data_IF_235510763979
#
_entry.id   IF_235510763979
#
_cell.length_a   1.000
_cell.length_b   1.000
_cell.length_c   1.000
_cell.angle_alpha   90.00
_cell.angle_beta   90.00
_cell.angle_gamma   90.00
#
_symmetry.space_group_name_H-M   'P 1'
#
loop_
_entity.id
_entity.type
_entity.pdbx_description
1 polymer ?
#
# COMPACT_ATOMS: atom_id res chain seq x y z
N UNK A 1 -1.25 -10.25 27.81
CA UNK A 1 -1.79 -10.34 25.98
C UNK A 1 -3.12 -11.09 25.71
N UNK A 2 -3.73 -10.85 24.81
CA UNK A 2 -4.95 -11.51 24.29
C UNK A 2 -4.50 -12.55 23.96
N UNK A 3 -5.29 -13.65 24.25
CA UNK A 3 -4.87 -15.15 23.45
C UNK A 3 -6.50 -15.54 22.39
N UNK A 4 -6.18 -16.09 21.68
CA UNK A 4 -7.24 -16.89 20.40
C UNK A 4 -6.78 -18.63 20.25
N UNK A 5 -7.58 -19.44 20.48
CA UNK A 5 -7.41 -20.45 20.61
C UNK A 5 -8.55 -21.19 19.19
N UNK A 6 -8.29 -21.21 18.44
CA UNK A 6 -9.01 -21.64 17.28
C UNK A 6 -8.69 -23.58 17.69
N UNK A 7 -10.16 -24.44 17.62
CA UNK A 7 -9.98 -26.03 17.94
C UNK A 7 -10.77 -26.11 17.05
N UNK A 8 -9.92 -27.63 16.79
CA UNK A 8 -10.74 -28.57 16.00
C UNK A 8 -10.89 -27.65 14.17
N UNK A 9 -9.81 -27.56 13.65
CA UNK A 9 -10.06 -27.12 12.36
C UNK A 9 -10.04 -28.01 11.24
N UNK A 10 -11.19 -28.36 10.97
CA UNK A 10 -11.26 -29.51 9.94
C UNK A 10 -9.95 -29.37 8.82
N UNK A 11 -9.61 -27.80 8.09
CA UNK A 11 -8.79 -27.91 6.92
C UNK A 11 -7.85 -26.40 7.64
N UNK A 12 -6.65 -26.84 7.90
CA UNK A 12 -6.06 -25.70 7.74
C UNK A 12 -4.90 -25.67 6.76
N UNK A 13 -5.12 -24.67 5.66
CA UNK A 13 -4.61 -24.47 4.35
C UNK A 13 -3.30 -23.33 4.82
N UNK A 14 -1.96 -23.86 5.17
CA UNK A 14 -1.23 -23.13 5.08
C UNK A 14 -0.46 -22.15 4.63
N UNK A 15 -0.54 -22.27 2.86
CA UNK A 15 0.26 -21.76 2.32
C UNK A 15 2.11 -21.61 2.49
N UNK A 16 2.16 -22.65 3.19
CA UNK A 16 4.02 -22.28 3.33
C UNK A 16 4.47 -22.85 2.55
N UNK A 17 5.60 -22.81 2.64
CA UNK A 17 6.68 -23.60 1.13
C UNK A 17 6.58 -24.90 1.04
N UNK A 18 5.45 -25.74 1.71
CA UNK A 18 5.52 -27.09 1.29
C UNK A 18 3.69 -27.23 0.61
N UNK A 19 3.06 -26.22 0.81
CA UNK A 19 1.61 -26.02 0.44
C UNK A 19 0.73 -26.81 1.38
N UNK A 20 1.34 -27.09 2.88
CA UNK A 20 0.67 -27.92 3.84
C UNK A 20 -0.66 -27.79 3.71
N UNK A 21 -1.82 -29.19 3.68
CA UNK A 21 -3.14 -28.56 4.30
C UNK A 21 -3.34 -29.72 5.21
N UNK A 22 -3.01 -29.13 6.60
CA UNK A 22 -3.34 -30.35 8.00
C UNK A 22 -4.79 -30.00 8.78
N UNK A 23 -5.44 -31.27 8.82
CA UNK A 23 -6.32 -31.58 9.12
C UNK A 23 -6.53 -32.20 10.65
N UNK A 24 -7.83 -30.85 11.03
CA UNK A 24 -8.18 -31.81 12.45
C UNK A 24 -6.86 -30.92 13.79
N UNK A 25 -6.48 -29.70 13.41
CA UNK A 25 -5.30 -29.10 13.78
C UNK A 25 -5.80 -27.56 14.55
N UNK A 26 -5.30 -27.12 15.93
CA UNK A 26 -6.15 -26.26 16.51
C UNK A 26 -4.56 -25.24 16.51
N UNK A 27 -5.48 -24.20 16.24
CA UNK A 27 -3.97 -22.52 15.99
C UNK A 27 -4.15 -21.62 17.48
N UNK A 28 -3.09 -21.64 18.00
CA UNK A 28 -3.23 -20.90 18.97
C UNK A 28 -2.67 -19.13 18.71
N UNK A 29 -3.62 -18.33 18.71
CA UNK A 29 -2.47 -16.79 18.37
C UNK A 29 -2.26 -16.08 19.73
N UNK A 30 -1.31 -15.50 20.21
CA UNK A 30 -0.81 -14.58 20.91
C UNK A 30 -0.48 -13.24 20.62
N UNK A 31 -1.58 -12.54 20.96
CA UNK A 31 -1.51 -10.73 20.52
C UNK A 31 -1.65 -10.83 18.60
N UNK A 32 -0.97 -10.73 18.35
CA UNK A 32 -0.58 -10.42 16.62
C UNK A 32 0.20 -11.49 15.76
N UNK A 33 0.55 -12.75 16.75
CA UNK A 33 1.31 -13.80 15.84
C UNK A 33 0.79 -15.08 16.32
N UNK A 34 0.37 -15.73 15.64
CA UNK A 34 0.60 -17.31 15.34
C UNK A 34 1.63 -18.21 16.14
N UNK A 35 1.03 -18.50 17.39
CA UNK A 35 2.62 -19.41 18.62
C UNK A 35 2.61 -20.43 17.85
N UNK A 36 1.54 -21.22 17.55
CA UNK A 36 1.86 -22.61 17.97
C UNK A 36 0.60 -23.01 17.19
N UNK A 37 0.89 -24.21 16.46
CA UNK A 37 -0.07 -24.87 15.45
C UNK A 37 0.27 -26.68 15.69
N UNK A 38 -1.26 -26.99 16.14
CA UNK A 38 -0.79 -28.45 16.63
C UNK A 38 -2.20 -29.09 17.18
N UNK A 39 -1.98 -30.87 17.32
CA UNK A 39 -2.98 -31.40 18.19
C UNK A 39 -3.38 -30.93 19.23
N UNK A 40 -4.79 -30.86 19.54
CA UNK A 40 -5.22 -30.50 21.13
C UNK A 40 -4.35 -29.64 22.37
N UNK A 41 -3.75 -29.12 21.70
CA UNK A 41 -3.44 -27.64 21.95
C UNK A 41 -4.26 -27.36 23.20
N UNK A 42 -3.49 -27.33 24.64
CA UNK A 42 -4.20 -26.78 26.24
C UNK A 42 -3.85 -25.39 26.19
N UNK A 43 -4.09 -24.71 26.95
CA UNK A 43 -4.45 -23.55 27.79
C UNK A 43 -4.47 -23.33 28.67
N UNK A 44 -3.41 -22.48 29.46
CA UNK A 44 -3.73 -22.28 30.97
C UNK A 44 -4.93 -21.68 31.25
N UNK A 45 -5.54 -22.89 32.62
CA UNK A 45 -6.84 -22.42 32.98
C UNK A 45 -7.39 -21.10 33.82
N UNK A 46 -6.08 -20.20 33.72
CA UNK A 46 -6.16 -19.05 34.34
C UNK A 46 -5.95 -17.62 33.24
N UNK A 47 -5.83 -17.91 32.54
CA UNK A 47 -5.78 -17.16 31.70
C UNK A 47 -6.86 -16.35 30.37
N UNK A 48 -7.22 -15.32 30.21
CA UNK A 48 -8.31 -14.66 28.86
C UNK A 48 -8.05 -14.97 27.74
N UNK A 49 -8.15 -16.28 27.61
CA UNK A 49 -8.19 -17.31 25.84
C UNK A 49 -9.72 -17.42 25.37
N UNK A 50 -9.70 -16.50 24.85
CA UNK A 50 -11.24 -16.73 23.72
C UNK A 50 -10.98 -18.21 22.78
N UNK A 51 -11.73 -19.13 23.07
CA UNK A 51 -11.59 -20.24 22.34
C UNK A 51 -12.86 -20.35 21.19
N UNK A 52 -12.67 -20.83 19.74
CA UNK A 52 -13.59 -20.69 18.83
C UNK A 52 -13.22 -22.16 18.51
N UNK A 53 -14.24 -23.09 18.28
CA UNK A 53 -14.65 -24.08 17.56
C UNK A 53 -15.00 -23.83 15.70
N UNK A 54 -14.05 -24.33 15.66
CA UNK A 54 -13.61 -24.52 14.01
C UNK A 54 -14.10 -25.97 13.63
N UNK A 55 -14.79 -26.60 13.89
CA UNK A 55 -15.56 -27.66 13.74
C UNK A 55 -16.13 -27.20 12.06
N UNK A 56 -16.07 -27.88 11.30
CA UNK A 56 -16.61 -27.98 9.77
C UNK A 56 -15.87 -26.51 9.01
N UNK A 57 -14.98 -25.83 9.64
CA UNK A 57 -14.45 -25.02 8.94
C UNK A 57 -13.16 -24.72 8.20
N UNK A 58 -12.85 -24.38 6.92
CA UNK A 58 -11.47 -24.49 6.31
C UNK A 58 -11.26 -22.49 7.00
N UNK A 59 -9.85 -22.83 7.60
CA UNK A 59 -8.87 -21.82 7.85
C UNK A 59 -7.82 -21.37 7.28
N UNK A 60 -7.71 -20.46 6.54
CA UNK A 60 -6.45 -19.84 6.04
C UNK A 60 -5.56 -18.42 6.40
N UNK A 61 -4.72 -18.53 6.28
CA UNK A 61 -3.89 -16.79 6.24
C UNK A 61 -4.40 -15.83 6.11
N UNK A 62 -4.66 -14.55 6.66
CA UNK A 62 -5.58 -13.40 6.03
C UNK A 62 -5.11 -13.19 4.75
N UNK A 63 -5.54 -12.52 4.21
CA UNK A 63 -5.24 -11.78 2.83
C UNK A 63 -4.45 -10.80 3.05
N UNK A 64 -3.54 -10.36 2.17
CA UNK A 64 -3.14 -9.23 1.66
C UNK A 64 -3.07 -8.58 0.72
N UNK A 65 -3.11 -7.47 0.91
CA UNK A 65 -3.46 -6.13 0.10
C UNK A 65 -2.54 -5.56 -0.29
N UNK A 66 -1.23 -5.24 -1.62
CA UNK A 66 -0.59 -4.91 -2.03
C UNK A 66 -0.56 -3.80 -2.62
N UNK A 67 -1.62 -2.94 -2.81
CA UNK A 67 -2.08 -1.91 -3.53
C UNK A 67 -3.30 -0.86 -3.09
N UNK A 68 -3.55 0.03 -2.85
CA UNK A 68 -4.43 0.69 -2.21
C UNK A 68 -4.62 2.03 -2.03
N UNK A 69 -5.77 2.63 -2.34
CA UNK A 69 -6.12 4.42 -2.23
C UNK A 69 -7.22 4.83 -1.51
N UNK A 70 -6.92 4.43 -0.41
CA UNK A 70 -8.15 4.47 1.04
C UNK A 70 -8.98 6.24 0.81
N UNK A 71 -8.25 7.01 1.19
CA UNK A 71 -8.71 8.58 1.19
C UNK A 71 -9.69 7.99 -0.75
N UNK A 72 -9.75 7.65 -1.88
CA UNK A 72 -10.54 7.86 -2.03
C UNK A 72 -11.85 6.55 -1.99
N UNK A 73 -12.32 6.27 -1.43
CA UNK A 73 -13.00 5.59 -1.00
C UNK A 73 -14.68 6.48 -0.80
N UNK A 74 -13.85 7.64 -0.32
CA UNK A 74 -15.03 8.70 -0.09
C UNK A 74 -15.55 9.44 -1.62
N UNK A 75 -14.87 9.28 -2.22
CA UNK A 75 -15.03 9.99 -3.85
C UNK A 75 -15.50 9.11 -4.91
N UNK A 76 -15.82 7.44 -4.56
CA UNK A 76 -16.51 6.97 -5.71
C UNK A 76 -18.25 7.51 -6.16
N UNK A 77 -18.20 7.09 -7.02
CA UNK A 77 -19.43 7.40 -7.87
C UNK A 77 -19.87 8.93 -7.86
N UNK A 78 -18.32 9.58 -8.24
CA UNK A 78 -18.86 10.73 -9.15
C UNK A 78 -18.92 10.45 -10.39
N UNK A 79 -20.04 11.05 -10.93
CA UNK A 79 -20.73 10.90 -12.49
C UNK A 79 -20.27 11.06 -13.60
N UNK A 80 -19.14 12.37 -13.22
CA UNK A 80 -18.70 13.49 -14.06
C UNK A 80 -16.87 12.42 -14.61
N UNK A 81 -16.58 11.62 -13.35
CA UNK A 81 -15.32 11.14 -13.96
C UNK A 81 -15.70 9.35 -14.20
N UNK A 82 -16.54 8.52 -14.20
CA UNK A 82 -17.50 7.20 -13.97
C UNK A 82 -16.71 6.53 -15.39
N UNK A 83 -16.55 7.14 -16.30
CA UNK A 83 -16.31 6.62 -17.77
C UNK A 83 -14.79 7.51 -18.23
N UNK A 84 -14.23 7.72 -17.56
CA UNK A 84 -13.09 8.59 -17.81
C UNK A 84 -11.80 8.17 -18.20
N UNK A 85 -10.67 8.00 -19.11
CA UNK A 85 -9.33 7.24 -19.05
C UNK A 85 -8.84 7.61 -17.76
N UNK A 86 -7.87 7.18 -17.61
CA UNK A 86 -6.85 7.44 -16.66
C UNK A 86 -6.36 8.99 -16.20
N UNK A 87 -5.90 9.75 -17.54
CA UNK A 87 -5.79 11.25 -17.55
C UNK A 87 -6.74 11.95 -17.11
N UNK A 88 -7.86 11.98 -18.09
CA UNK A 88 -8.73 12.84 -17.32
C UNK A 88 -9.52 12.82 -16.63
N UNK A 89 -9.37 11.07 -15.93
CA UNK A 89 -9.91 10.76 -14.60
C UNK A 89 -9.90 11.66 -13.46
N UNK A 90 -8.01 11.50 -13.64
CA UNK A 90 -7.16 12.07 -12.90
C UNK A 90 -7.16 13.81 -12.08
N UNK A 91 -7.33 14.15 -13.74
CA UNK A 91 -7.13 16.00 -13.74
C UNK A 91 -8.92 15.97 -12.95
N UNK A 92 -9.99 15.04 -13.39
CA UNK A 92 -11.35 16.01 -12.77
C UNK A 92 -11.24 15.67 -11.20
N UNK A 93 -10.41 14.48 -10.96
CA UNK A 93 -10.81 14.12 -9.37
C UNK A 93 -9.88 14.90 -8.86
N UNK A 94 -8.85 15.71 -8.81
CA UNK A 94 -8.28 16.57 -8.86
C UNK A 94 -8.94 17.53 -8.05
N UNK A 95 -9.94 17.84 -8.92
CA UNK A 95 -11.00 19.04 -8.31
C UNK A 95 -11.49 18.76 -6.98
N UNK A 96 -11.62 17.61 -6.50
CA UNK A 96 -12.55 17.04 -5.26
C UNK A 96 -11.10 17.13 -4.16
N UNK A 97 -10.22 16.30 -4.88
CA UNK A 97 -9.06 15.77 -3.14
C UNK A 97 -8.20 16.80 -2.92
N UNK A 98 -8.17 18.04 -3.68
CA UNK A 98 -7.75 19.46 -3.35
C UNK A 98 -8.24 20.36 -1.95
N UNK A 99 -9.46 19.26 -1.84
CA UNK A 99 -10.03 19.88 -0.32
C UNK A 99 -9.98 18.15 1.05
N UNK A 100 -9.28 17.16 0.40
CA UNK A 100 -8.84 16.74 1.51
C UNK A 100 -8.01 16.71 2.94
N UNK A 101 -8.65 16.74 3.65
CA UNK A 101 -8.09 16.89 4.93
C UNK A 101 -8.39 15.63 5.95
N UNK A 102 -7.63 16.22 7.11
CA UNK A 102 -7.40 15.08 8.19
C UNK A 102 -8.57 14.12 8.54
N UNK A 103 -9.89 14.47 8.56
CA UNK A 103 -11.26 13.96 9.11
C UNK A 103 -11.30 13.06 7.86
N UNK A 104 -11.43 13.62 6.55
CA UNK A 104 -11.84 12.70 5.00
C UNK A 104 -10.83 11.84 5.00
N UNK A 105 -9.87 12.13 5.77
CA UNK A 105 -8.45 10.95 5.31
C UNK A 105 -8.87 9.98 6.83
N UNK A 106 -9.09 9.73 7.76
CA UNK A 106 -9.41 9.10 8.98
C UNK A 106 -10.76 8.58 8.28
N UNK A 107 -11.85 9.23 8.11
CA UNK A 107 -13.07 8.10 7.61
C UNK A 107 -12.79 7.52 6.50
N UNK A 108 -12.28 7.87 5.27
CA UNK A 108 -12.30 6.96 3.77
C UNK A 108 -11.07 6.06 4.98
N UNK A 109 -10.06 6.53 5.25
CA UNK A 109 -9.33 4.89 5.98
C UNK A 109 -10.07 3.54 6.66
N UNK A 110 -10.87 4.58 7.49
CA UNK A 110 -12.14 3.49 8.54
C UNK A 110 -13.08 2.81 7.30
N UNK A 111 -13.50 3.51 6.32
CA UNK A 111 -14.42 2.65 5.21
C UNK A 111 -13.29 1.55 4.69
N UNK A 112 -12.25 2.09 3.99
CA UNK A 112 -11.45 1.04 3.13
C UNK A 112 -10.89 -0.05 4.12
N UNK A 113 -10.28 0.12 5.51
CA UNK A 113 -9.92 -0.54 6.47
C UNK A 113 -11.10 -1.79 6.87
N UNK A 114 -12.41 -1.22 6.93
CA UNK A 114 -13.14 -1.77 7.27
C UNK A 114 -14.02 -2.97 6.16
N UNK A 115 -14.18 -2.54 4.77
CA UNK A 115 -14.22 -3.38 3.76
C UNK A 115 -13.21 -4.73 3.15
N UNK A 116 -11.65 -4.07 4.05
CA UNK A 116 -10.92 -5.44 3.71
C UNK A 116 -11.01 -6.34 4.75
N UNK A 117 -11.20 -5.82 5.33
CA UNK A 117 -11.24 -6.52 6.94
C UNK A 117 -12.61 -7.79 6.30
N UNK A 118 -13.45 -7.08 5.98
CA UNK A 118 -14.64 -7.96 5.92
C UNK A 118 -14.76 -8.86 4.72
N UNK A 119 -13.59 -8.73 3.90
CA UNK A 119 -13.42 -9.82 2.74
C UNK A 119 -12.21 -10.83 3.21
N UNK A 120 -11.75 -10.60 4.71
CA UNK A 120 -10.75 -11.22 5.20
C UNK A 120 -9.40 -10.90 4.94
N UNK A 121 -9.04 -9.73 4.34
CA UNK A 121 -7.72 -9.30 4.30
C UNK A 121 -7.43 -8.22 5.48
N UNK A 122 -6.37 -9.23 5.99
CA UNK A 122 -5.63 -8.62 7.48
C UNK A 122 -4.79 -7.80 6.98
N UNK A 123 -3.53 -7.73 6.17
CA UNK A 123 -2.74 -7.23 6.32
C UNK A 123 -2.77 -6.25 4.56
N UNK A 124 -2.95 -4.82 4.86
CA UNK A 124 -2.56 -3.75 3.59
C UNK A 124 -1.89 -2.55 3.31
N UNK A 125 -1.38 -2.12 2.37
CA UNK A 125 -0.83 -0.80 2.08
C UNK A 125 -1.47 -0.23 1.50
N UNK A 126 -1.56 1.28 1.34
CA UNK A 126 -2.02 2.01 1.02
C UNK A 126 -1.14 3.32 0.00
N UNK A 127 -1.47 3.74 -1.17
CA UNK A 127 -0.58 4.55 -1.67
C UNK A 127 -1.61 6.20 -1.38
N UNK A 128 -1.34 6.67 -0.53
CA UNK A 128 -2.05 8.05 -0.45
C UNK A 128 -0.80 9.03 -1.01
N UNK A 129 -1.21 10.04 -1.97
CA UNK A 129 -0.13 10.96 -2.92
C UNK A 129 -0.47 12.13 -2.55
N UNK A 130 -2.08 12.56 -2.63
CA UNK A 130 -2.14 14.00 -3.08
C UNK A 130 -2.05 14.46 -1.29
N UNK A 131 -1.56 15.49 -1.10
CA UNK A 131 -1.14 16.54 -0.06
C UNK A 131 -2.17 18.26 -0.14
N UNK A 132 -2.87 18.55 -0.16
CA UNK A 132 -3.38 19.55 -0.66
C UNK A 132 -2.38 21.38 0.18
N UNK A 133 -2.34 21.93 -0.42
CA UNK A 133 -1.54 23.25 0.03
C UNK A 133 -2.12 23.27 1.27
N UNK A 134 -3.81 23.52 1.31
CA UNK A 134 -4.39 23.88 2.67
C UNK A 134 -4.55 22.75 3.89
N UNK A 135 -3.97 21.33 3.42
CA UNK A 135 -3.85 20.63 4.33
C UNK A 135 -2.82 20.71 5.35
N UNK A 136 -2.34 20.20 6.40
CA UNK A 136 -1.18 19.76 7.32
C UNK A 136 -0.56 18.60 6.82
N UNK A 137 0.60 18.30 7.03
CA UNK A 137 1.59 17.29 6.67
C UNK A 137 1.07 16.08 7.33
N UNK A 138 -0.19 16.36 8.34
CA UNK A 138 -0.48 14.77 8.86
C UNK A 138 -1.55 13.73 8.48
N UNK A 139 -1.67 13.75 6.98
CA UNK A 139 -2.92 13.14 6.62
C UNK A 139 -2.91 11.65 6.66
N UNK A 140 -1.15 11.25 6.67
CA UNK A 140 -0.51 10.08 7.00
C UNK A 140 -1.26 9.41 8.43
N UNK A 141 -0.59 10.55 9.76
CA UNK A 141 -0.94 10.36 10.91
C UNK A 141 -2.48 9.84 11.10
N UNK A 142 -3.37 10.41 10.48
CA UNK A 142 -4.49 9.67 10.37
C UNK A 142 -5.74 8.22 10.10
N UNK A 143 -3.92 8.10 8.80
CA UNK A 143 -4.63 6.86 8.76
C UNK A 143 -3.77 5.52 9.42
N UNK A 144 -2.85 6.08 10.32
CA UNK A 144 -2.25 5.27 11.35
C UNK A 144 -3.01 4.75 12.47
N UNK A 145 -3.76 6.55 13.16
CA UNK A 145 -4.78 6.41 13.65
C UNK A 145 -6.41 5.78 13.68
N UNK A 146 -6.28 5.56 12.19
CA UNK A 146 -7.62 4.37 11.91
C UNK A 146 -6.97 3.38 11.81
N UNK A 147 -6.13 2.92 11.58
CA UNK A 147 -5.49 1.22 11.41
C UNK A 147 -5.27 0.73 13.01
N UNK A 148 -4.91 1.62 13.60
CA UNK A 148 -4.96 1.59 14.83
C UNK A 148 -6.12 0.84 16.20
N UNK A 149 -7.55 1.81 15.39
CA UNK A 149 -8.39 1.90 16.58
C UNK A 149 -9.53 0.75 15.79
N UNK A 150 -9.29 0.06 13.92
CA UNK A 150 -9.85 -1.13 13.92
C UNK A 150 -8.78 -2.20 13.72
N UNK A 151 -7.44 -2.30 14.50
CA UNK A 151 -6.98 -3.33 14.11
C UNK A 151 -6.43 -4.01 13.33
N UNK A 152 -5.83 -3.38 12.19
CA UNK A 152 -5.82 -3.97 10.58
C UNK A 152 -3.40 -3.69 11.11
N UNK A 153 -3.43 -4.90 10.27
CA UNK A 153 -2.07 -5.12 9.94
C UNK A 153 -1.47 -3.53 8.81
N UNK A 154 -0.70 -2.55 8.83
CA UNK A 154 -0.63 -1.18 8.22
C UNK A 154 0.44 -0.48 7.39
N UNK A 155 0.91 -1.02 5.91
CA UNK A 155 1.70 -0.55 5.68
C UNK A 155 1.58 0.69 4.88
N UNK A 156 1.67 1.77 5.57
CA UNK A 156 1.47 3.34 4.43
C UNK A 156 2.51 3.39 4.03
N UNK A 157 2.21 4.26 3.01
CA UNK A 157 3.17 4.61 2.12
C UNK A 157 3.20 6.36 2.28
N UNK A 158 4.44 6.70 2.48
CA UNK A 158 4.80 8.48 2.03
C UNK A 158 5.01 8.62 0.45
N UNK A 159 3.57 8.98 0.21
CA UNK A 159 3.43 9.01 -1.13
C UNK A 159 3.37 10.88 -1.78
N UNK A 160 3.59 11.20 -3.28
CA UNK A 160 4.11 12.47 -3.26
C UNK A 160 4.05 12.71 -4.52
N UNK A 161 4.06 14.34 -5.02
CA UNK A 161 3.67 14.74 -5.82
C UNK A 161 4.19 16.50 -6.14
N UNK A 162 5.47 15.99 -6.95
CA UNK A 162 6.51 17.12 -7.03
C UNK A 162 6.35 18.21 -8.34
N UNK A 163 5.65 17.46 -9.15
CA UNK A 163 5.68 17.91 -10.75
C UNK A 163 4.04 18.14 -10.58
N UNK A 164 3.68 19.69 -10.79
CA UNK A 164 2.58 20.13 -11.15
C UNK A 164 2.44 20.68 -12.63
N UNK A 165 1.46 20.96 -13.13
CA UNK A 165 1.17 21.72 -14.69
C UNK A 165 2.18 23.00 -14.89
N UNK A 166 2.21 23.47 -13.96
CA UNK A 166 3.32 24.40 -14.67
C UNK A 166 4.66 23.66 -15.11
N UNK A 167 5.11 22.71 -14.38
CA UNK A 167 6.50 22.11 -14.67
C UNK A 167 6.15 20.87 -15.75
N UNK A 168 4.75 21.23 -16.65
CA UNK A 168 4.57 20.11 -17.69
C UNK A 168 4.05 18.67 -16.75
N UNK A 169 3.56 18.63 -16.04
CA UNK A 169 3.26 17.46 -14.83
C UNK A 169 1.67 17.49 -14.83
N UNK A 170 1.04 16.28 -14.65
CA UNK A 170 -0.62 15.98 -15.11
C UNK A 170 -0.96 17.34 -13.65
N UNK A 171 -0.28 16.49 -12.37
CA UNK A 171 -1.63 17.08 -10.79
C UNK A 171 -1.33 18.63 -11.13
N UNK A 172 -2.67 19.52 -10.63
CA UNK A 172 -2.50 20.82 -10.39
C UNK A 172 -1.74 21.45 -9.17
N UNK A 173 -1.16 22.36 -9.38
CA UNK A 173 -0.21 23.24 -8.24
C UNK A 173 -0.16 23.25 -6.87
N UNK A 174 -2.05 22.99 -6.89
CA UNK A 174 -2.29 23.02 -5.15
C UNK A 174 -2.38 21.83 -4.66
N UNK A 175 -1.49 20.38 -5.06
CA UNK A 175 -1.23 19.04 -4.36
C UNK A 175 -0.43 18.32 -4.58
N UNK A 176 0.47 19.81 -5.31
CA UNK A 176 2.00 19.71 -5.46
C UNK A 176 2.67 19.94 -4.22
N UNK A 177 3.64 19.59 -3.58
CA UNK A 177 4.65 20.26 -2.66
C UNK A 177 6.19 20.04 -3.44
N UNK A 178 6.93 20.60 -2.37
CA UNK A 178 8.87 21.01 -2.90
C UNK A 178 9.07 19.40 -2.38
N UNK A 179 10.14 19.28 -3.19
CA UNK A 179 10.96 17.78 -2.52
C UNK A 179 11.47 18.05 -0.93
N UNK A 180 12.01 19.13 -0.77
CA UNK A 180 12.37 19.26 0.49
C UNK A 180 11.29 18.85 1.79
N UNK A 181 10.06 19.57 1.49
CA UNK A 181 8.80 19.15 2.34
C UNK A 181 8.76 17.59 2.82
N UNK A 182 8.55 16.61 0.96
CA UNK A 182 8.34 15.87 1.17
C UNK A 182 9.49 14.92 1.28
N UNK A 183 10.70 14.85 1.71
CA UNK A 183 11.37 13.95 1.97
C UNK A 183 11.86 14.38 3.71
N UNK A 184 11.48 15.57 3.93
CA UNK A 184 11.25 15.82 5.85
C UNK A 184 10.38 15.46 6.61
N UNK A 185 9.16 14.91 5.60
CA UNK A 185 7.70 14.82 6.22
C UNK A 185 8.15 13.05 6.22
N UNK A 186 8.37 12.07 4.80
CA UNK A 186 9.02 10.73 4.57
C UNK A 186 9.82 10.85 6.03
N UNK A 187 10.61 11.41 6.47
CA UNK A 187 11.84 11.04 7.55
C UNK A 187 11.29 11.36 8.35
N UNK A 188 9.90 12.22 9.09
CA UNK A 188 9.38 12.25 10.00
C UNK A 188 8.40 10.83 10.14
N UNK A 189 7.78 10.55 9.28
CA UNK A 189 7.06 9.34 9.16
C UNK A 189 7.56 7.97 9.30
N UNK A 190 8.72 8.12 9.34
CA UNK A 190 9.29 6.74 9.00
C UNK A 190 10.10 6.64 10.80
N UNK A 191 10.51 8.13 11.09
CA UNK A 191 11.06 7.37 12.39
C UNK A 191 9.86 8.29 13.72
N UNK A 192 8.42 7.72 13.00
CA UNK A 192 7.22 8.40 13.97
C UNK A 192 6.83 6.54 14.09
N UNK A 193 6.27 6.11 12.72
CA UNK A 193 5.42 5.11 13.01
C UNK A 193 6.34 3.82 12.44
N UNK A 194 7.41 3.80 11.37
CA UNK A 194 7.91 2.60 11.18
C UNK A 194 8.39 1.33 11.95
N UNK A 195 7.70 0.57 11.92
CA UNK A 195 8.54 -0.75 13.39
C UNK A 195 9.52 -1.83 12.06
N UNK A 196 10.09 -2.38 12.12
CA UNK A 196 11.02 -3.07 11.55
C UNK A 196 10.65 -4.23 11.92
N UNK A 197 10.63 -4.70 12.88
CA UNK A 197 10.58 -6.04 14.21
C UNK A 197 9.28 -7.09 13.05
N UNK A 198 9.94 -8.04 12.99
CA UNK A 198 8.86 -9.37 12.68
C UNK A 198 7.48 -9.38 13.42
N UNK A 199 6.36 -9.33 12.46
CA UNK A 199 5.15 -9.33 12.64
C UNK A 199 4.48 -8.22 13.17
N UNK A 200 5.31 -6.55 12.68
CA UNK A 200 4.94 -5.36 13.46
C UNK A 200 3.79 -5.01 12.91
N UNK A 201 2.73 -4.35 13.63
CA UNK A 201 1.63 -3.69 12.77
C UNK A 201 1.91 -2.72 12.18
N UNK A 202 2.56 -1.61 12.03
CA UNK A 202 2.67 -0.32 11.72
C UNK A 202 4.00 -0.24 10.71
N UNK A 203 4.24 -0.12 9.26
CA UNK A 203 5.11 0.05 8.40
C UNK A 203 5.35 0.99 7.59
N UNK A 204 5.82 1.86 7.02
CA UNK A 204 6.22 3.01 6.29
C UNK A 204 7.07 2.90 4.69
N UNK A 205 6.28 3.22 4.06
CA UNK A 205 7.15 2.76 2.95
C UNK A 205 7.44 4.16 1.85
N UNK A 206 8.15 4.85 0.89
CA UNK A 206 8.17 5.97 0.57
C UNK A 206 7.73 5.48 -1.31
N UNK A 207 6.68 6.19 -1.51
CA UNK A 207 5.87 6.47 -2.79
C UNK A 207 5.78 7.32 -3.32
N UNK A 208 6.72 8.21 -4.35
CA UNK A 208 6.21 9.14 -5.46
C UNK A 208 5.14 8.69 -6.17
N UNK A 209 4.02 9.34 -6.50
CA UNK A 209 3.28 8.82 -7.15
C UNK A 209 3.45 8.21 -8.35
N UNK A 210 4.08 8.77 -9.42
CA UNK A 210 4.12 8.28 -10.63
C UNK A 210 5.06 9.03 -11.46
N UNK A 211 5.96 8.15 -12.82
CA UNK A 211 6.69 9.19 -13.21
C UNK A 211 6.13 10.35 -14.00
N UNK A 212 4.77 10.52 -14.51
CA UNK A 212 4.51 11.80 -14.98
C UNK A 212 3.60 12.36 -13.83
N UNK A 213 3.97 12.59 -12.21
CA UNK A 213 3.56 13.45 -11.55
C UNK A 213 4.76 13.65 -10.39
N UNK A 214 6.16 13.32 -11.00
CA UNK A 214 7.29 13.60 -9.84
C UNK A 214 8.36 14.10 -11.02
N UNK A 215 9.19 14.42 -10.06
CA UNK A 215 10.75 15.20 -10.25
C UNK A 215 11.24 13.81 -10.62
N UNK A 216 12.56 13.63 -11.54
CA UNK A 216 13.31 12.57 -11.46
C UNK A 216 14.50 12.65 -10.39
N UNK A 217 14.63 14.18 -9.69
CA UNK A 217 15.55 14.62 -8.91
C UNK A 217 14.19 13.28 -7.29
N UNK A 218 13.56 14.09 -7.37
CA UNK A 218 12.81 13.05 -6.44
C UNK A 218 12.47 11.97 -5.76
N UNK A 219 12.55 10.86 -7.01
CA UNK A 219 12.41 9.88 -7.31
C UNK A 219 13.99 9.00 -6.73
N UNK A 220 14.99 9.77 -7.58
CA UNK A 220 16.57 9.09 -6.59
C UNK A 220 16.28 9.61 -5.49
N UNK A 221 16.15 10.38 -4.95
CA UNK A 221 16.38 10.62 -3.31
C UNK A 221 15.37 10.37 -2.39
N UNK A 222 14.33 9.90 -2.85
CA UNK A 222 13.73 9.07 -2.11
C UNK A 222 14.04 7.15 -2.32
N UNK A 223 14.76 6.85 -3.19
CA UNK A 223 15.30 6.04 -3.47
C UNK A 223 16.65 5.44 -2.29
N UNK A 224 17.25 6.86 -2.43
CA UNK A 224 18.92 6.73 -1.66
C UNK A 224 17.93 7.34 0.16
N UNK A 225 16.86 7.65 0.64
CA UNK A 225 16.48 8.16 1.83
C UNK A 225 16.26 6.64 2.70
N UNK A 226 15.18 5.36 1.50
CA UNK A 226 14.01 4.91 1.37
C UNK A 226 15.77 3.55 2.14
N UNK A 227 16.46 3.90 1.58
CA UNK A 227 17.71 2.78 1.62
C UNK A 227 18.73 3.02 2.68
N UNK A 228 18.60 4.43 2.78
CA UNK A 228 19.57 4.50 4.29
C UNK A 228 18.83 4.39 5.51
N UNK A 229 17.16 4.32 5.29
CA UNK A 229 16.46 4.28 6.42
C UNK A 229 15.81 2.66 6.84
N UNK A 230 16.31 2.15 5.45
CA UNK A 230 16.11 0.32 5.45
C UNK A 230 14.72 0.32 5.43
N UNK A 231 13.27 1.09 4.71
CA UNK A 231 12.27 1.10 4.65
C UNK A 231 12.21 0.45 2.67
N UNK A 232 10.85 -0.28 2.53
CA UNK A 232 10.43 -0.24 1.16
C UNK A 232 9.97 1.03 -0.11
N UNK A 233 10.14 0.88 -1.49
CA UNK A 233 9.59 2.08 -2.46
C UNK A 233 8.51 1.02 -2.94
N UNK A 234 7.56 1.94 -3.25
CA UNK A 234 6.31 1.49 -4.08
C UNK A 234 6.01 2.88 -5.06
N UNK A 235 5.92 2.47 -6.57
CA UNK A 235 5.26 3.79 -7.16
C UNK A 235 4.25 3.33 -8.06
N UNK A 236 3.50 3.93 -9.01
CA UNK A 236 2.89 3.60 -10.12
C UNK A 236 3.48 3.45 -11.10
N UNK A 237 3.60 2.30 -11.89
CA UNK A 237 4.28 2.28 -13.28
C UNK A 237 4.08 1.21 -14.33
N UNK A 238 4.19 1.79 -15.81
CA UNK A 238 3.54 1.14 -16.81
C UNK A 238 2.12 0.70 -16.93
N UNK A 239 0.94 1.30 -16.16
CA UNK A 239 -0.10 1.74 -16.12
C UNK A 239 -0.86 2.02 -17.55
N UNK A 240 -0.56 3.22 -18.31
CA UNK A 240 -0.74 3.08 -19.21
C UNK A 240 0.30 3.55 -20.64
N UNK A 241 -0.48 3.82 -21.28
CA UNK A 241 0.57 3.88 -22.85
C UNK A 241 0.81 5.58 -22.76
N UNK A 242 -0.02 6.40 -22.19
CA UNK A 242 -0.35 8.12 -21.58
C UNK A 242 1.58 8.01 -21.01
N UNK A 243 1.50 7.11 -19.92
CA UNK A 243 2.94 7.26 -19.20
C UNK A 243 4.39 7.11 -20.19
N UNK A 244 3.74 5.85 -21.06
CA UNK A 244 5.03 5.45 -21.78
C UNK A 244 5.61 6.80 -23.01
N UNK A 245 4.59 7.09 -23.27
CA UNK A 245 4.12 8.34 -24.05
C UNK A 245 5.07 9.68 -23.22
N UNK A 246 4.52 9.68 -22.11
CA UNK A 246 5.17 10.78 -20.94
C UNK A 246 6.34 10.71 -20.93
N UNK A 247 7.02 9.49 -20.64
CA UNK A 247 8.42 9.31 -20.01
C UNK A 247 9.16 9.07 -21.10
N UNK A 248 9.00 9.06 -22.16
CA UNK A 248 9.62 8.84 -23.60
C UNK A 248 9.99 10.29 -24.00
N UNK A 249 8.70 11.17 -23.92
CA UNK A 249 8.69 12.76 -24.24
C UNK A 249 9.71 13.74 -23.19
N UNK A 250 9.26 13.21 -22.35
CA UNK A 250 9.94 14.18 -21.36
C UNK A 250 11.56 13.42 -20.57
N UNK A 251 11.81 12.17 -20.49
CA UNK A 251 13.23 12.06 -19.97
C UNK A 251 13.95 11.18 -21.39
N UNK A 252 12.93 10.85 -22.52
CA UNK A 252 13.67 9.94 -23.33
C UNK A 252 14.22 8.63 -23.43
N UNK A 253 13.45 7.96 -21.96
CA UNK A 253 13.47 6.87 -21.82
C UNK A 253 11.94 5.91 -21.72
N UNK A 254 11.79 4.59 -21.88
CA UNK A 254 11.03 4.24 -20.80
C UNK A 254 10.79 4.07 -19.79
N UNK A 255 9.50 4.05 -18.93
CA UNK A 255 9.31 3.81 -17.80
C UNK A 255 10.13 3.04 -16.72
N UNK A 256 10.82 1.69 -17.23
CA UNK A 256 11.07 0.84 -16.44
C UNK A 256 12.63 1.17 -16.64
N UNK A 257 13.57 2.24 -18.20
CA UNK A 257 14.44 2.55 -18.13
C UNK A 257 14.86 3.87 -16.99
N UNK A 258 14.03 4.52 -17.07
CA UNK A 258 13.71 5.55 -15.71
C UNK A 258 13.99 5.09 -14.86
N UNK A 259 13.63 3.82 -13.77
CA UNK A 259 13.31 3.38 -12.43
C UNK A 259 14.52 3.08 -12.41
N UNK A 260 15.56 2.20 -13.63
CA UNK A 260 17.07 1.91 -13.83
C UNK A 260 17.86 3.21 -12.99
N UNK A 261 17.68 4.18 -14.05
CA UNK A 261 18.56 5.49 -13.73
C UNK A 261 18.45 5.86 -12.61
N UNK A 262 16.93 6.04 -11.79
CA UNK A 262 17.00 6.56 -10.62
C UNK A 262 17.30 5.38 -9.56
N UNK A 263 17.56 4.77 -9.43
CA UNK A 263 17.97 3.34 -8.49
C UNK A 263 16.63 2.20 -7.80
N UNK A 264 15.25 2.29 -8.72
CA UNK A 264 14.15 1.93 -8.74
C UNK A 264 14.16 0.29 -8.67
N UNK A 265 14.85 -0.57 -8.86
CA UNK A 265 14.92 -1.88 -9.03
C UNK A 265 16.18 -2.59 -7.80
N UNK A 266 15.05 -3.83 -7.51
CA UNK A 266 15.35 -4.24 -5.66
C UNK A 266 14.40 -5.03 -5.28
N UNK A 267 14.78 -5.78 -4.30
CA UNK A 267 13.90 -6.56 -3.91
C UNK A 267 13.20 -5.25 -2.77
N UNK A 268 13.43 -4.71 -2.55
CA UNK A 268 13.06 -3.50 -1.94
C UNK A 268 12.09 -2.65 -2.15
N UNK A 269 11.58 -2.68 -3.76
CA UNK A 269 10.78 -2.57 -4.43
C UNK A 269 9.57 -2.93 -5.04
N UNK A 270 8.68 -2.48 -5.20
CA UNK A 270 7.31 -3.16 -5.57
C UNK A 270 6.74 -2.20 -6.31
N UNK A 271 5.71 -2.11 -7.83
CA UNK A 271 5.51 -1.48 -8.79
C UNK A 271 3.58 -2.12 -8.24
N UNK A 272 3.16 -0.97 -9.13
CA UNK A 272 1.55 -1.22 -9.03
C UNK A 272 1.11 -0.92 -10.91
N UNK A 273 0.47 -2.09 -11.16
CA UNK A 273 0.15 -2.31 -12.59
C UNK A 273 0.76 -2.84 -13.12
N UNK A 274 1.78 -2.87 -13.85
CA UNK A 274 2.98 -3.28 -14.80
C UNK A 274 2.12 -3.84 -16.19
N UNK A 275 1.38 -3.11 -16.71
CA UNK A 275 0.45 -3.99 -18.04
C UNK A 275 1.22 -3.45 -19.19
N UNK A 276 2.12 -2.39 -18.96
CA UNK A 276 2.57 -2.11 -20.59
C UNK A 276 3.96 -2.38 -20.30
N UNK A 277 4.70 -3.48 -19.45
CA UNK A 277 5.98 -4.33 -19.46
C UNK A 277 6.66 -4.85 -20.84
N UNK A 278 7.16 -5.11 -21.51
CA UNK A 278 8.00 -5.51 -22.45
C UNK A 278 8.72 -7.03 -22.04
N UNK A 279 8.98 -7.87 -22.64
CA UNK A 279 9.62 -9.07 -22.49
C UNK A 279 11.19 -8.72 -21.87
N UNK A 280 11.76 -7.67 -21.87
CA UNK A 280 13.08 -7.57 -21.50
C UNK A 280 12.86 -7.27 -20.27
N UNK A 281 12.27 -5.76 -20.81
CA UNK A 281 11.60 -4.87 -19.31
C UNK A 281 11.54 -5.79 -18.19
N UNK A 282 10.55 -6.82 -18.02
CA UNK A 282 10.47 -7.91 -17.14
C UNK A 282 11.89 -8.69 -16.31
N UNK A 283 12.55 -9.08 -17.74
CA UNK A 283 13.48 -9.59 -17.16
C UNK A 283 14.40 -8.97 -16.03
N UNK A 284 14.38 -7.04 -16.65
CA UNK A 284 15.19 -6.28 -16.10
C UNK A 284 15.11 -5.77 -14.60
N UNK A 285 13.31 -5.88 -14.25
CA UNK A 285 12.51 -6.02 -13.24
C UNK A 285 12.77 -6.70 -12.03
N UNK A 286 13.61 -8.18 -12.26
CA UNK A 286 13.85 -9.53 -11.53
C UNK A 286 14.35 -8.88 -10.35
N UNK A 287 12.90 -9.74 -9.14
CA UNK A 287 13.45 -9.28 -7.79
C UNK A 287 12.97 -8.00 -6.67
N UNK A 288 12.28 -7.22 -8.09
CA UNK A 288 10.74 -6.45 -8.09
C UNK A 288 9.78 -7.14 -7.51
N UNK A 289 8.95 -6.69 -6.84
CA UNK A 289 7.71 -7.13 -6.52
C UNK A 289 6.26 -6.06 -7.76
N UNK A 290 5.26 -6.87 -8.06
CA UNK A 290 4.49 -6.24 -8.50
C UNK A 290 3.01 -6.54 -8.45
N UNK A 291 2.11 -5.54 -8.00
CA UNK A 291 0.87 -5.43 -7.65
C UNK A 291 0.25 -5.26 -8.79
N UNK A 292 -0.50 -6.14 -9.44
CA UNK A 292 -1.50 -6.85 -10.31
C UNK A 292 -2.77 -6.00 -9.83
N UNK A 293 -2.87 -4.80 -10.19
CA UNK A 293 -4.59 -4.52 -10.46
C UNK A 293 -5.61 -4.36 -11.12
N UNK A 294 -6.20 -5.65 -11.64
CA UNK A 294 -6.66 -6.22 -13.20
C UNK A 294 -8.06 -5.46 -12.83
N UNK A 295 -8.84 -5.18 -12.09
CA UNK A 295 -10.12 -4.66 -11.77
C UNK A 295 -10.13 -3.29 -12.29
N UNK A 296 -8.76 -2.25 -11.73
CA UNK A 296 -8.64 -0.92 -11.91
C UNK A 296 -8.37 -1.43 -13.95
N UNK A 297 -6.94 -1.86 -14.06
CA UNK A 297 -6.92 -1.49 -15.15
C UNK A 297 -7.44 -2.33 -16.77
N UNK A 298 -9.27 -2.68 -16.53
CA UNK A 298 -10.32 -3.13 -17.52
C UNK A 298 -10.99 -2.24 -17.34
N UNK A 299 -10.89 -1.16 -16.67
CA UNK A 299 -11.78 0.18 -16.67
C UNK A 299 -11.63 0.81 -18.20
#
# INVERSE_FOLDING_TARGET
>A
MSKLLLKNVDYLVTFNDKDEILRNYDILVEGNKITKIGKDIQTDETGDTEIIDATGKVVLPGFVNTHHHLYQTMFRGIDEVQEMPLFPWLEGLYEFWKYLNEETVYYGSMVGFSELLKTGCTTTMDHHYVFPNTSKSTLIDEQFRASEEIGIRFHATRGSMSRGKEQGGLPPDSVVQSEEEILLDSERLIDKFHDSEDYAMKRVALAPCSPFSVTKSLMKSSAELARKKGVMLHTHLAETMDEEEFCISVYGMRPVELMEDTGWIGPDVWFAHGIYFNDDELKRLKGSGIAHCPSSNMK
#
